data_IF_467788604213
#
_entry.id   IF_467788604213
#
_cell.length_a   1.000
_cell.length_b   1.000
_cell.length_c   1.000
_cell.angle_alpha   90.00
_cell.angle_beta   90.00
_cell.angle_gamma   90.00
#
_symmetry.space_group_name_H-M   'P 1'
#
loop_
_entity.id
_entity.type
_entity.pdbx_description
1 polymer ?
#
# COMPACT_ATOMS: atom_id res chain seq x y z
N UNK A 1 23.85 16.53 -5.52
CA UNK A 1 22.35 16.67 -6.16
C UNK A 1 21.64 15.47 -5.30
N UNK A 2 21.06 15.27 -4.25
CA UNK A 2 20.30 14.46 -3.20
C UNK A 2 19.39 14.35 -3.54
N UNK A 3 18.86 13.12 -4.18
CA UNK A 3 17.09 12.73 -4.75
C UNK A 3 16.45 12.99 -3.49
N UNK A 4 15.30 12.70 -3.73
CA UNK A 4 14.50 13.36 -3.12
C UNK A 4 14.30 11.88 -1.87
N UNK A 5 13.92 13.01 -0.90
CA UNK A 5 14.04 11.84 0.86
C UNK A 5 13.43 10.73 0.68
N UNK A 6 13.59 9.44 1.16
CA UNK A 6 12.73 8.50 1.61
C UNK A 6 11.47 8.34 2.05
N UNK A 7 10.85 7.50 1.49
CA UNK A 7 9.46 8.09 2.09
C UNK A 7 9.02 8.35 3.51
N UNK A 8 9.42 7.36 4.24
CA UNK A 8 10.10 7.71 5.86
C UNK A 8 10.02 9.09 5.83
N UNK A 9 11.61 9.98 5.82
CA UNK A 9 11.46 11.26 5.81
C UNK A 9 10.21 12.11 5.21
N UNK A 10 9.50 11.46 4.66
CA UNK A 10 8.54 12.75 3.98
C UNK A 10 7.40 12.37 4.48
N UNK A 11 7.01 11.26 5.38
CA UNK A 11 6.25 11.31 6.46
C UNK A 11 6.54 11.99 7.42
N UNK A 12 7.50 11.92 8.02
CA UNK A 12 8.10 12.62 9.38
C UNK A 12 7.98 14.09 8.97
N UNK A 13 8.24 14.97 7.99
CA UNK A 13 8.06 16.65 7.35
C UNK A 13 6.56 16.61 7.28
N UNK A 14 5.95 15.68 6.66
CA UNK A 14 4.37 15.93 6.98
C UNK A 14 3.90 15.84 7.94
N UNK A 15 4.33 15.30 9.35
CA UNK A 15 3.62 15.32 10.53
C UNK A 15 3.89 16.24 11.06
N UNK A 16 5.06 17.01 11.04
CA UNK A 16 5.29 17.67 11.58
C UNK A 16 4.34 19.48 11.39
N UNK A 17 4.66 19.19 9.85
CA UNK A 17 3.29 21.03 9.16
C UNK A 17 2.10 20.68 9.51
N UNK A 18 1.69 19.41 9.91
CA UNK A 18 0.17 19.30 10.08
C UNK A 18 0.10 19.46 11.68
N UNK A 19 0.57 18.47 12.68
CA UNK A 19 1.05 19.05 14.20
C UNK A 19 0.76 20.73 14.38
N UNK A 20 1.17 21.48 13.43
CA UNK A 20 1.37 23.20 13.14
C UNK A 20 0.41 23.72 12.67
N UNK A 21 -0.29 23.09 11.94
CA UNK A 21 -1.65 23.34 11.58
C UNK A 21 -2.75 23.10 12.73
N UNK A 22 -2.07 22.10 13.68
CA UNK A 22 -3.61 21.84 14.54
C UNK A 22 -3.36 22.93 15.73
N UNK A 23 -2.00 22.72 16.29
CA UNK A 23 -1.61 23.62 16.92
C UNK A 23 -2.88 25.28 16.67
N UNK A 24 -2.14 25.88 15.53
CA UNK A 24 -2.64 27.47 14.93
C UNK A 24 -4.29 27.27 15.21
N UNK A 25 -4.74 26.19 14.81
CA UNK A 25 -6.22 26.16 14.69
C UNK A 25 -6.97 25.96 15.88
N UNK A 26 -6.46 25.44 17.05
CA UNK A 26 -6.57 24.63 18.46
C UNK A 26 -6.15 25.50 19.95
N UNK A 27 -4.92 25.92 19.27
CA UNK A 27 -4.31 26.73 20.62
C UNK A 27 -4.06 25.50 21.62
N UNK A 28 -3.77 24.38 21.43
CA UNK A 28 -3.25 23.34 21.85
C UNK A 28 -2.58 21.99 20.87
N UNK A 29 -2.04 21.38 21.92
CA UNK A 29 -1.52 19.90 21.45
C UNK A 29 -2.51 19.04 21.22
N UNK A 30 -2.45 18.06 20.24
CA UNK A 30 -2.83 17.28 20.07
C UNK A 30 -2.80 16.29 21.25
N UNK A 31 -4.06 15.68 21.84
CA UNK A 31 -4.28 14.89 22.72
C UNK A 31 -3.78 13.17 21.70
N UNK A 32 -3.98 12.01 22.93
CA UNK A 32 -3.61 10.98 21.75
C UNK A 32 -4.93 10.75 21.03
N UNK A 33 -6.18 10.95 20.64
CA UNK A 33 -6.93 10.55 19.81
C UNK A 33 -6.82 11.12 18.49
N UNK A 34 -6.21 12.50 19.15
CA UNK A 34 -5.92 13.87 17.96
C UNK A 34 -5.08 13.70 17.02
N UNK A 35 -3.94 12.37 17.29
CA UNK A 35 -2.26 12.48 17.09
C UNK A 35 -2.55 10.73 16.29
N UNK A 36 -3.65 10.30 16.47
CA UNK A 36 -3.91 9.57 15.28
C UNK A 36 -4.94 9.49 14.38
N UNK A 37 -5.79 10.67 14.33
CA UNK A 37 -6.34 11.34 13.70
C UNK A 37 -5.14 12.19 12.47
N UNK A 38 -4.30 12.65 13.00
CA UNK A 38 -3.59 13.52 12.08
C UNK A 38 -2.37 12.39 11.53
N UNK A 39 -2.09 11.34 11.96
CA UNK A 39 -1.50 10.10 11.25
C UNK A 39 -2.36 9.78 10.41
N UNK A 40 -3.63 9.79 10.17
CA UNK A 40 -4.64 8.99 9.72
C UNK A 40 -4.82 10.02 8.46
N UNK A 41 -4.68 11.15 8.44
CA UNK A 41 -4.88 12.49 7.19
C UNK A 41 -3.67 12.48 7.10
N UNK A 42 -2.55 12.52 7.50
CA UNK A 42 -0.46 12.14 6.78
C UNK A 42 -0.94 10.97 5.69
N UNK A 43 -1.47 9.78 6.39
CA UNK A 43 -1.35 8.92 5.22
C UNK A 43 -2.60 8.83 4.39
N UNK A 44 -2.45 10.11 4.12
CA UNK A 44 -4.16 10.32 2.95
C UNK A 44 -3.75 11.20 2.01
N UNK A 45 -2.87 12.10 2.65
CA UNK A 45 -2.14 13.44 2.43
C UNK A 45 -1.45 12.97 0.97
N UNK A 46 -0.13 11.65 1.61
CA UNK A 46 0.82 11.78 1.59
C UNK A 46 0.55 10.46 0.42
N UNK A 47 -0.30 10.06 0.38
CA UNK A 47 -1.03 8.93 -0.45
C UNK A 47 -0.57 9.32 -2.08
N UNK A 48 0.06 8.75 -2.02
CA UNK A 48 0.50 9.03 -4.09
C UNK A 48 -0.76 8.34 -4.84
N UNK A 49 -0.74 9.52 -6.07
CA UNK A 49 -2.15 9.33 -6.38
C UNK A 49 -2.42 8.04 -7.13
N UNK A 50 -3.83 7.04 -7.36
CA UNK A 50 -3.14 5.55 -7.70
C UNK A 50 -3.05 5.78 -9.16
N UNK A 51 -1.85 4.62 -9.04
CA UNK A 51 -1.24 4.25 -10.97
C UNK A 51 -2.19 3.91 -11.71
N UNK A 52 -2.45 4.48 -13.01
CA UNK A 52 -3.69 3.63 -13.82
C UNK A 52 -3.83 2.55 -13.24
N UNK A 53 -4.52 1.67 -12.97
CA UNK A 53 -4.81 0.01 -12.83
C UNK A 53 -4.37 -0.80 -13.78
N UNK A 54 -3.61 -1.35 -13.80
CA UNK A 54 -3.17 -2.64 -14.91
C UNK A 54 -4.21 -3.21 -14.65
N UNK A 55 -4.75 -3.74 -15.95
CA UNK A 55 -5.64 -4.83 -15.95
C UNK A 55 -5.10 -6.08 -15.23
N UNK A 56 -6.08 -6.75 -14.67
CA UNK A 56 -5.57 -8.00 -13.73
C UNK A 56 -5.06 -9.38 -14.71
N UNK A 57 -5.67 -9.09 -15.79
CA UNK A 57 -4.55 -10.29 -16.33
C UNK A 57 -3.13 -9.95 -16.21
N UNK A 58 -2.76 -8.85 -16.71
CA UNK A 58 -1.46 -8.93 -17.19
C UNK A 58 -0.73 -8.62 -15.37
N UNK A 59 -1.14 -8.24 -14.57
CA UNK A 59 -0.46 -8.72 -13.01
C UNK A 59 -0.63 -9.62 -13.09
N UNK A 60 -1.52 -10.47 -13.27
CA UNK A 60 -1.13 -12.22 -13.13
C UNK A 60 -0.27 -12.60 -13.52
N UNK A 61 0.04 -12.10 -15.17
CA UNK A 61 0.89 -12.28 -15.75
C UNK A 61 2.42 -11.85 -15.29
N UNK A 62 2.39 -11.33 -15.25
CA UNK A 62 3.66 -10.37 -14.25
C UNK A 62 3.96 -11.01 -13.23
N UNK A 63 2.97 -11.78 -12.38
CA UNK A 63 3.31 -12.03 -10.77
C UNK A 63 3.67 -13.44 -11.59
N UNK A 64 3.13 -14.21 -12.46
CA UNK A 64 3.82 -15.67 -12.67
C UNK A 64 4.96 -15.53 -13.46
N UNK A 65 5.09 -14.37 -14.13
CA UNK A 65 6.85 -14.24 -14.57
C UNK A 65 7.90 -13.64 -13.33
N UNK A 66 7.53 -13.17 -12.81
CA UNK A 66 8.51 -12.92 -11.16
C UNK A 66 8.94 -13.73 -10.46
N UNK A 67 7.46 -15.00 -10.18
CA UNK A 67 7.64 -15.60 -9.37
C UNK A 67 8.51 -17.33 -10.20
N UNK A 68 8.09 -17.52 -11.15
CA UNK A 68 8.88 -18.59 -11.93
C UNK A 68 10.11 -18.81 -11.22
N UNK A 69 11.14 -17.39 -11.64
CA UNK A 69 12.80 -17.93 -11.91
C UNK A 69 13.13 -18.20 -10.31
N UNK A 70 12.30 -17.73 -9.29
CA UNK A 70 12.58 -18.07 -8.25
C UNK A 70 11.85 -19.27 -7.35
N UNK A 71 10.93 -20.12 -8.06
CA UNK A 71 10.05 -21.29 -7.39
C UNK A 71 9.89 -22.52 -8.65
N UNK A 72 10.47 -22.15 -9.29
CA UNK A 72 10.23 -22.84 -10.37
C UNK A 72 8.46 -22.90 -11.36
N UNK A 73 8.49 -23.37 -12.69
CA UNK A 73 7.39 -23.08 -13.39
C UNK A 73 6.50 -24.12 -12.55
N UNK A 74 6.37 -25.13 -12.28
CA UNK A 74 5.56 -26.60 -11.46
C UNK A 74 4.86 -26.52 -10.65
N UNK A 75 6.05 -25.47 -9.74
CA UNK A 75 5.50 -25.43 -8.76
C UNK A 75 4.41 -24.66 -8.44
N UNK A 76 4.55 -23.03 -9.26
CA UNK A 76 4.19 -21.79 -9.38
C UNK A 76 2.49 -22.43 -10.35
N UNK A 77 2.50 -23.23 -11.52
CA UNK A 77 1.49 -23.49 -11.79
C UNK A 77 0.39 -24.72 -11.47
N UNK A 78 0.66 -25.56 -10.57
CA UNK A 78 0.37 -26.11 -9.53
C UNK A 78 -0.44 -25.69 -8.11
N UNK A 79 -0.01 -24.54 -8.01
CA UNK A 79 -0.37 -23.67 -6.36
C UNK A 79 -1.71 -23.12 -7.56
N UNK A 80 -1.31 -22.28 -8.67
CA UNK A 80 -2.47 -21.56 -9.57
C UNK A 80 -3.83 -22.72 -9.40
N UNK A 81 -3.56 -24.00 -10.19
CA UNK A 81 -4.45 -24.69 -10.33
C UNK A 81 -5.25 -24.98 -8.75
N UNK A 82 -4.47 -25.75 -7.86
CA UNK A 82 -5.57 -25.65 -6.33
C UNK A 82 -6.12 -24.19 -6.03
N UNK A 83 -5.57 -23.50 -6.35
CA UNK A 83 -6.53 -21.89 -5.94
C UNK A 83 -7.53 -22.13 -7.12
N UNK A 84 -7.13 -22.34 -8.68
CA UNK A 84 -8.45 -22.20 -9.23
C UNK A 84 -9.70 -23.53 -8.37
N UNK A 85 -9.03 -24.75 -8.37
CA UNK A 85 -10.06 -25.39 -8.03
C UNK A 85 -10.68 -25.42 -6.51
N UNK A 86 -10.28 -24.81 -5.77
CA UNK A 86 -11.17 -24.47 -4.63
C UNK A 86 -11.85 -23.04 -4.46
N UNK A 87 -11.21 -22.14 -5.78
CA UNK A 87 -12.29 -20.98 -5.77
C UNK A 87 -13.53 -21.39 -7.11
N UNK A 88 -13.73 -23.19 -7.54
CA UNK A 88 -14.67 -23.02 -8.11
C UNK A 88 -15.67 -23.81 -7.22
N UNK A 89 -14.91 -24.71 -6.62
CA UNK A 89 -15.65 -25.42 -5.39
C UNK A 89 -16.50 -24.59 -4.37
N UNK A 90 -15.86 -23.01 -4.71
CA UNK A 90 -16.80 -22.08 -3.47
C UNK A 90 -17.49 -21.57 -4.12
N UNK A 91 -17.46 -21.31 -5.69
CA UNK A 91 -18.44 -20.75 -6.71
C UNK A 91 -19.88 -21.90 -6.99
N UNK A 92 -19.41 -23.13 -6.89
CA UNK A 92 -20.56 -24.03 -7.20
C UNK A 92 -20.87 -24.95 -6.07
N UNK A 93 -20.39 -24.96 -5.18
CA UNK A 93 -20.89 -25.53 -4.03
C UNK A 93 -22.12 -24.78 -2.68
#
# INVERSE_FOLDING_TARGET
MTGPPPASQQIEQAMEGITDKYVNKHGRLPGERGRHGLGSWVAQDTRPEKKTPRPLHQLRAWWRASATPRFGQQMVDGLLERCRTAGSAIRHG
#
